data_IF_134164829754
#
_entry.id   IF_134164829754
#
_cell.length_a   1.000
_cell.length_b   1.000
_cell.length_c   1.000
_cell.angle_alpha   90.00
_cell.angle_beta   90.00
_cell.angle_gamma   90.00
#
_symmetry.space_group_name_H-M   'P 1'
#
loop_
_entity.id
_entity.type
_entity.pdbx_description
1 polymer ?
#
# COMPACT_ATOMS: atom_id res chain seq x y z
N UNK A 1 9.48 -37.50 -55.89
CA UNK A 1 8.88 -38.88 -56.31
C UNK A 1 7.33 -39.06 -55.31
N UNK A 2 6.45 -38.79 -55.89
CA UNK A 2 5.36 -39.58 -55.88
C UNK A 2 5.05 -40.69 -54.92
N UNK A 3 4.31 -40.87 -54.48
CA UNK A 3 2.37 -41.01 -54.92
C UNK A 3 1.54 -40.39 -53.56
N UNK A 4 0.24 -39.93 -54.44
CA UNK A 4 -0.79 -40.12 -53.56
C UNK A 4 -1.58 -41.43 -52.96
N UNK A 5 -2.07 -41.57 -51.75
CA UNK A 5 -3.61 -42.67 -52.58
C UNK A 5 -4.53 -41.77 -51.27
N UNK A 6 -5.91 -41.30 -51.90
CA UNK A 6 -7.11 -41.19 -51.22
C UNK A 6 -7.48 -42.68 -50.94
N UNK A 7 -8.44 -42.86 -49.63
CA UNK A 7 -8.94 -43.48 -49.38
C UNK A 7 -10.91 -42.59 -48.75
N UNK A 8 -11.91 -42.56 -49.39
CA UNK A 8 -13.14 -41.93 -48.89
C UNK A 8 -14.00 -42.88 -48.21
N UNK A 9 -14.53 -42.76 -47.31
CA UNK A 9 -15.18 -44.06 -46.69
C UNK A 9 -16.50 -43.55 -45.41
N UNK A 10 -17.61 -43.10 -45.66
CA UNK A 10 -18.79 -42.96 -45.48
C UNK A 10 -19.19 -42.72 -44.07
N UNK A 11 -19.97 -41.66 -44.19
CA UNK A 11 -21.14 -40.99 -42.81
C UNK A 11 -21.75 -42.46 -42.15
N UNK A 12 -21.60 -42.34 -40.65
CA UNK A 12 -22.86 -42.84 -40.00
C UNK A 12 -22.96 -41.59 -38.82
N UNK A 13 -24.08 -41.04 -39.05
CA UNK A 13 -24.98 -39.96 -37.73
C UNK A 13 -25.51 -40.85 -36.76
N UNK A 14 -24.87 -40.82 -35.37
CA UNK A 14 -25.17 -40.84 -34.30
C UNK A 14 -24.82 -40.24 -33.67
N UNK A 15 -26.38 -39.70 -33.17
CA UNK A 15 -26.65 -38.68 -32.23
C UNK A 15 -26.03 -38.86 -31.13
N UNK A 16 -25.28 -38.08 -30.39
CA UNK A 16 -25.36 -38.52 -28.61
C UNK A 16 -25.72 -37.31 -28.30
N UNK A 17 -27.06 -37.27 -27.58
CA UNK A 17 -27.49 -35.86 -26.70
C UNK A 17 -26.49 -36.43 -25.79
N UNK A 18 -25.53 -35.57 -25.35
CA UNK A 18 -24.55 -35.45 -24.38
C UNK A 18 -25.46 -34.27 -23.58
N UNK A 19 -26.75 -34.87 -23.01
CA UNK A 19 -26.84 -34.45 -21.43
C UNK A 19 -25.23 -33.84 -20.56
N UNK A 20 -24.13 -32.81 -20.72
CA UNK A 20 -24.18 -32.03 -19.52
C UNK A 20 -24.89 -32.37 -18.48
N UNK A 21 -24.67 -33.42 -17.98
CA UNK A 21 -24.74 -33.34 -16.17
C UNK A 21 -24.22 -31.87 -15.58
N UNK A 22 -24.93 -31.15 -15.39
CA UNK A 22 -24.18 -30.27 -14.44
C UNK A 22 -24.77 -30.46 -13.12
N UNK A 23 -23.32 -31.34 -12.81
CA UNK A 23 -22.97 -31.65 -11.01
C UNK A 23 -23.20 -30.33 -10.52
N UNK A 24 -24.16 -29.70 -10.10
CA UNK A 24 -24.34 -29.18 -9.17
C UNK A 24 -23.24 -29.88 -7.83
N UNK A 25 -22.02 -29.15 -7.07
CA UNK A 25 -21.99 -29.47 -5.95
C UNK A 25 -22.77 -29.83 -4.84
N UNK A 26 -23.06 -30.73 -3.98
CA UNK A 26 -24.08 -30.76 -2.87
C UNK A 26 -24.15 -29.47 -2.30
N UNK A 27 -25.11 -28.85 -2.28
CA UNK A 27 -25.51 -27.49 -1.84
C UNK A 27 -24.87 -27.79 0.21
N UNK A 28 -23.97 -27.00 0.67
CA UNK A 28 -23.55 -27.22 1.75
C UNK A 28 -24.78 -26.85 2.75
N UNK A 29 -25.41 -27.88 3.38
CA UNK A 29 -26.56 -27.95 4.17
C UNK A 29 -26.44 -26.78 5.36
N UNK A 30 -27.25 -25.98 5.60
CA UNK A 30 -27.14 -24.82 6.12
C UNK A 30 -28.09 -25.60 7.55
N UNK A 31 -27.31 -25.74 8.39
CA UNK A 31 -27.53 -26.40 9.73
C UNK A 31 -29.06 -26.41 10.38
N UNK A 32 -29.68 -27.62 10.48
CA UNK A 32 -31.08 -27.49 10.65
C UNK A 32 -31.11 -27.09 11.82
N UNK A 33 -31.90 -26.34 12.76
CA UNK A 33 -32.37 -25.72 13.79
C UNK A 33 -31.26 -25.35 14.82
N UNK A 34 -30.07 -24.54 14.17
CA UNK A 34 -29.19 -24.27 15.09
C UNK A 34 -28.91 -23.42 16.14
N UNK A 35 -28.52 -23.21 17.69
CA UNK A 35 -28.68 -22.71 18.34
C UNK A 35 -27.66 -21.20 18.22
N UNK A 36 -28.71 -20.01 18.27
CA UNK A 36 -28.78 -18.78 17.97
C UNK A 36 -27.64 -18.17 18.68
N UNK A 37 -26.44 -17.73 18.78
CA UNK A 37 -25.23 -16.65 19.03
C UNK A 37 -26.13 -14.86 18.94
N UNK A 38 -26.65 -14.56 19.86
CA UNK A 38 -26.61 -12.86 19.47
C UNK A 38 -25.51 -12.22 19.82
N UNK A 39 -24.08 -12.93 19.20
CA UNK A 39 -22.76 -12.22 19.70
C UNK A 39 -22.30 -12.11 17.77
N UNK A 40 -21.97 -11.08 17.08
CA UNK A 40 -20.47 -11.68 16.14
C UNK A 40 -19.83 -12.62 16.26
N UNK A 41 -19.33 -12.95 15.16
CA UNK A 41 -18.24 -14.21 15.69
C UNK A 41 -16.82 -13.49 15.73
N UNK A 42 -15.84 -13.93 15.76
CA UNK A 42 -15.24 -13.47 16.42
C UNK A 42 -14.45 -13.84 14.94
N UNK A 43 -13.43 -13.37 14.29
CA UNK A 43 -12.82 -13.60 12.99
C UNK A 43 -11.27 -13.53 12.88
N UNK A 44 -10.52 -13.89 12.14
CA UNK A 44 -9.21 -13.54 12.22
C UNK A 44 -8.95 -14.03 10.48
N UNK A 45 -8.48 -12.95 9.64
CA UNK A 45 -8.27 -10.87 9.89
C UNK A 45 -9.86 -10.76 9.96
N UNK A 46 -10.18 -9.88 11.03
CA UNK A 46 -11.08 -8.91 10.91
C UNK A 46 -12.14 -8.37 9.71
N UNK A 47 -13.01 -8.36 9.06
CA UNK A 47 -13.52 -8.01 7.66
C UNK A 47 -15.06 -7.90 8.25
N UNK A 48 -15.20 -7.66 9.28
CA UNK A 48 -16.62 -7.53 9.56
C UNK A 48 -17.07 -5.34 8.92
N UNK A 49 -17.94 -5.38 8.51
CA UNK A 49 -18.10 -3.97 7.78
C UNK A 49 -17.00 -3.52 7.19
N UNK A 50 -16.17 -3.97 7.00
CA UNK A 50 -15.11 -3.94 5.71
C UNK A 50 -15.69 -3.03 4.15
N UNK A 51 -15.21 -2.41 3.36
CA UNK A 51 -15.15 -2.00 2.05
C UNK A 51 -14.47 -2.37 0.71
N UNK A 52 -14.90 -3.62 0.46
CA UNK A 52 -13.92 -4.10 -1.09
C UNK A 52 -14.03 -3.44 -1.75
N UNK A 53 -12.90 -3.42 -3.48
CA UNK A 53 -13.49 -3.57 -4.20
C UNK A 53 -13.89 -5.05 -5.15
N UNK A 54 -14.17 -4.96 -5.99
CA UNK A 54 -15.54 -5.80 -6.60
C UNK A 54 -13.64 -7.02 -7.34
N UNK A 55 -12.80 -6.60 -7.35
CA UNK A 55 -11.40 -7.12 -8.08
C UNK A 55 -10.78 -8.19 -6.60
N UNK A 56 -10.86 -7.65 -5.52
CA UNK A 56 -10.32 -7.67 -4.36
C UNK A 56 -10.22 -9.84 -4.38
N UNK A 57 -9.11 -10.44 -4.44
CA UNK A 57 -8.78 -11.90 -3.23
C UNK A 57 -10.03 -12.21 -2.71
N UNK A 58 -10.46 -13.45 -2.37
CA UNK A 58 -11.41 -13.91 -1.40
C UNK A 58 -10.76 -13.41 0.07
N UNK A 59 -11.83 -13.34 0.52
CA UNK A 59 -11.64 -12.63 2.06
C UNK A 59 -11.34 -13.74 2.77
N UNK A 60 -10.66 -14.76 2.95
CA UNK A 60 -10.86 -16.20 4.10
C UNK A 60 -10.05 -15.62 5.23
N UNK A 61 -11.15 -16.53 6.32
CA UNK A 61 -10.86 -16.00 7.45
C UNK A 61 -10.84 -17.27 8.35
N UNK A 62 -9.99 -17.09 9.82
CA UNK A 62 -10.06 -18.14 10.38
C UNK A 62 -11.73 -17.88 11.67
N UNK A 63 -12.50 -18.77 12.12
CA UNK A 63 -13.51 -18.02 13.43
C UNK A 63 -12.36 -18.33 14.76
N UNK A 64 -12.24 -17.22 15.36
CA UNK A 64 -11.56 -17.72 16.75
C UNK A 64 -12.02 -18.05 17.87
N UNK A 65 -12.64 -19.54 17.81
CA UNK A 65 -13.32 -20.42 18.31
C UNK A 65 -12.67 -21.64 18.93
N UNK A 66 -11.84 -21.43 19.83
CA UNK A 66 -11.25 -22.89 20.12
C UNK A 66 -11.51 -24.27 19.98
N UNK A 67 -12.89 -24.68 20.47
CA UNK A 67 -13.49 -26.10 20.35
C UNK A 67 -14.22 -25.99 18.60
N UNK A 68 -13.81 -25.16 18.01
CA UNK A 68 -14.79 -25.20 16.92
C UNK A 68 -14.57 -26.99 15.92
N UNK A 69 -15.05 -27.82 15.72
CA UNK A 69 -14.46 -28.88 14.98
C UNK A 69 -15.23 -29.08 12.96
N UNK A 70 -15.91 -27.87 12.81
CA UNK A 70 -16.32 -27.55 11.68
C UNK A 70 -16.96 -25.42 11.66
N UNK A 71 -16.48 -25.48 10.38
CA UNK A 71 -17.27 -23.75 10.22
C UNK A 71 -17.56 -24.22 9.20
N UNK A 72 -19.14 -23.66 9.13
CA UNK A 72 -19.33 -23.52 7.32
C UNK A 72 -20.04 -21.47 7.43
N UNK A 73 -19.65 -21.11 6.33
CA UNK A 73 -19.91 -19.84 6.31
C UNK A 73 -20.97 -19.47 4.89
N UNK A 74 -21.96 -18.76 4.87
CA UNK A 74 -22.76 -17.97 3.49
C UNK A 74 -22.81 -17.02 3.97
N UNK A 75 -22.70 -16.44 2.11
CA UNK A 75 -21.92 -15.56 1.75
C UNK A 75 -22.80 -14.94 0.93
N UNK A 76 -23.97 -14.18 1.37
CA UNK A 76 -25.52 -13.93 0.21
C UNK A 76 -25.53 -12.71 0.00
N UNK A 77 -25.29 -12.34 -1.50
CA UNK A 77 -25.31 -10.92 -2.20
C UNK A 77 -26.47 -10.14 -2.29
N UNK A 78 -26.76 -8.85 -2.05
CA UNK A 78 -28.12 -8.24 -1.77
C UNK A 78 -28.45 -7.98 -3.42
N UNK A 79 -28.45 -8.49 -4.34
CA UNK A 79 -28.34 -8.00 -5.53
C UNK A 79 -28.46 -9.53 -6.24
N UNK A 80 -27.36 -10.15 -5.83
CA UNK A 80 -27.72 -11.86 -6.54
C UNK A 80 -26.93 -12.56 -5.63
N UNK A 81 -27.17 -13.73 -6.01
CA UNK A 81 -25.92 -14.54 -5.91
C UNK A 81 -25.57 -15.05 -4.52
N UNK A 82 -25.15 -16.31 -4.25
CA UNK A 82 -24.87 -16.76 -2.73
C UNK A 82 -23.69 -17.75 -3.36
N UNK A 83 -22.72 -17.64 -1.82
CA UNK A 83 -21.50 -18.38 -2.20
C UNK A 83 -21.49 -19.47 -0.67
N UNK A 84 -20.73 -20.20 -0.87
CA UNK A 84 -20.77 -21.21 0.44
C UNK A 84 -19.23 -21.68 0.89
N UNK A 85 -18.09 -21.88 2.11
CA UNK A 85 -17.70 -22.81 2.57
C UNK A 85 -17.86 -23.42 3.40
N UNK A 86 -17.31 -24.84 3.64
CA UNK A 86 -17.23 -25.63 4.50
C UNK A 86 -15.95 -26.24 5.06
N UNK A 87 -15.66 -26.24 6.24
CA UNK A 87 -14.08 -26.77 6.56
C UNK A 87 -13.80 -26.42 8.18
N UNK A 88 -12.37 -26.06 7.95
CA UNK A 88 -11.87 -25.70 9.49
C UNK A 88 -11.72 -24.02 9.62
N UNK A 89 -12.23 -23.51 8.44
CA UNK A 89 -11.97 -22.21 8.35
C UNK A 89 -12.96 -21.83 7.23
N UNK A 90 -13.45 -20.06 6.96
CA UNK A 90 -13.63 -19.84 5.71
C UNK A 90 -12.45 -19.88 4.41
N UNK A 91 -13.20 -20.53 3.24
CA UNK A 91 -11.94 -20.60 2.32
C UNK A 91 -12.86 -20.52 1.35
N UNK A 92 -12.59 -19.54 -0.10
CA UNK A 92 -13.89 -19.26 -1.45
C UNK A 92 -13.10 -19.80 -2.04
N UNK A 93 -13.45 -20.46 -3.44
CA UNK A 93 -13.15 -20.13 -5.17
C UNK A 93 -12.86 -19.20 -5.71
N UNK A 94 -11.71 -18.70 -5.89
CA UNK A 94 -11.60 -16.83 -6.71
C UNK A 94 -12.39 -16.48 -7.45
N UNK A 95 -12.54 -17.76 -8.29
CA UNK A 95 -13.35 -17.21 -9.97
C UNK A 95 -15.15 -17.32 -8.97
N UNK A 96 -15.87 -17.66 -8.61
CA UNK A 96 -16.64 -18.01 -7.72
C UNK A 96 -17.12 -16.64 -6.83
N UNK A 97 -16.02 -16.37 -6.45
CA UNK A 97 -15.85 -15.03 -5.49
C UNK A 97 -15.82 -13.79 -6.14
N UNK A 98 -15.22 -13.36 -7.34
CA UNK A 98 -15.21 -12.63 -7.96
C UNK A 98 -16.55 -12.28 -8.69
N UNK A 99 -16.90 -13.10 -9.32
CA UNK A 99 -18.13 -13.56 -9.87
C UNK A 99 -19.14 -12.71 -8.89
N UNK A 100 -19.33 -13.08 -7.50
CA UNK A 100 -20.63 -12.76 -6.38
C UNK A 100 -19.85 -11.42 -6.38
N UNK A 101 -18.88 -10.62 -5.95
CA UNK A 101 -18.34 -9.27 -6.28
C UNK A 101 -18.92 -8.78 -7.33
N UNK A 102 -18.64 -8.76 -8.48
CA UNK A 102 -18.64 -8.50 -9.62
C UNK A 102 -20.63 -7.79 -10.02
N UNK A 103 -21.59 -8.77 -9.50
CA UNK A 103 -22.85 -9.00 -9.61
C UNK A 103 -23.44 -8.34 -8.44
N UNK A 104 -22.70 -7.95 -7.33
CA UNK A 104 -22.90 -6.79 -6.08
C UNK A 104 -22.06 -6.01 -5.75
N UNK A 105 -21.32 -5.04 -6.81
CA UNK A 105 -21.22 -3.76 -6.89
C UNK A 105 -21.90 -2.44 -6.63
N UNK A 106 -21.41 -1.99 -5.75
CA UNK A 106 -22.02 -0.70 -4.92
C UNK A 106 -23.38 -1.39 -4.30
N UNK A 107 -23.20 -2.74 -3.42
CA UNK A 107 -23.99 -3.04 -2.72
C UNK A 107 -23.44 -4.03 -1.76
N UNK A 108 -24.31 -4.56 -1.15
CA UNK A 108 -23.83 -5.72 0.00
C UNK A 108 -23.64 -6.92 0.35
N UNK A 109 -22.96 -7.60 0.89
CA UNK A 109 -22.66 -9.04 0.99
C UNK A 109 -23.05 -9.55 2.06
N UNK A 110 -24.08 -10.20 2.85
CA UNK A 110 -24.06 -10.84 4.32
C UNK A 110 -23.86 -12.28 4.43
N UNK A 111 -22.99 -11.64 5.26
CA UNK A 111 -22.23 -13.58 6.20
C UNK A 111 -22.52 -14.15 7.71
N UNK A 112 -22.98 -15.29 7.21
CA UNK A 112 -23.29 -15.75 8.18
C UNK A 112 -22.66 -16.92 8.18
N UNK A 113 -22.09 -17.15 9.84
CA UNK A 113 -21.29 -17.80 10.37
C UNK A 113 -22.26 -18.91 10.87
N UNK A 114 -21.69 -20.11 11.10
CA UNK A 114 -22.34 -21.42 11.55
C UNK A 114 -20.74 -22.26 12.15
N UNK A 115 -20.61 -22.72 13.67
CA UNK A 115 -19.77 -23.65 14.44
C UNK A 115 -20.24 -24.58 14.68
N UNK A 116 -19.59 -25.68 14.38
CA UNK A 116 -20.27 -27.25 15.18
C UNK A 116 -19.12 -27.45 16.04
N UNK A 117 -19.58 -27.64 17.28
CA UNK A 117 -19.15 -28.05 18.64
C UNK A 117 -19.53 -29.48 19.15
N UNK A 118 -19.26 -30.23 19.19
CA UNK A 118 -19.71 -32.13 19.62
C UNK A 118 -20.82 -32.19 19.01
N UNK A 119 -21.24 -31.98 17.49
CA UNK A 119 -22.21 -32.26 17.08
C UNK A 119 -23.23 -31.20 17.17
N UNK A 120 -23.19 -29.96 18.01
CA UNK A 120 -24.05 -28.82 18.26
C UNK A 120 -23.81 -27.99 16.90
N UNK A 121 -24.36 -27.60 16.12
CA UNK A 121 -24.17 -26.14 15.39
C UNK A 121 -24.74 -24.89 16.45
N UNK A 122 -23.60 -23.93 16.30
CA UNK A 122 -24.32 -22.59 16.42
C UNK A 122 -24.26 -21.24 15.41
N UNK A 123 -24.92 -20.84 15.20
CA UNK A 123 -25.39 -19.58 14.32
C UNK A 123 -25.24 -18.54 14.94
N UNK A 124 -24.08 -17.80 14.50
CA UNK A 124 -23.65 -16.15 14.62
C UNK A 124 -24.48 -15.22 14.25
N UNK A 125 -24.62 -13.74 15.41
CA UNK A 125 -25.29 -12.72 14.18
C UNK A 125 -24.57 -12.37 12.73
N UNK A 126 -24.75 -12.43 11.87
CA UNK A 126 -24.73 -12.09 10.33
C UNK A 126 -23.92 -10.46 10.54
N UNK A 127 -23.05 -10.77 9.94
CA UNK A 127 -22.32 -9.21 9.15
C UNK A 127 -21.84 -9.09 8.14
N UNK A 128 -22.25 -7.48 7.63
CA UNK A 128 -22.00 -7.13 6.17
C UNK A 128 -20.32 -6.86 5.46
N UNK A 129 -20.14 -7.49 4.41
CA UNK A 129 -19.03 -6.93 3.87
C UNK A 129 -19.38 -5.55 2.48
N UNK A 130 -19.21 -4.51 2.22
CA UNK A 130 -19.42 -3.25 1.44
C UNK A 130 -18.96 -3.75 0.44
N UNK A 131 -19.40 -3.75 -1.03
CA UNK A 131 -18.59 -3.79 -2.51
C UNK A 131 -18.73 -2.58 -3.10
N UNK A 132 -17.91 -1.65 -2.91
CA UNK A 132 -18.24 -0.63 -3.34
C UNK A 132 -17.91 -0.27 -5.21
N UNK A 133 -18.57 0.85 -5.20
CA UNK A 133 -19.08 1.05 -6.47
C UNK A 133 -18.08 1.39 -7.29
N UNK A 134 -16.89 1.72 -6.69
CA UNK A 134 -15.24 2.32 -7.34
C UNK A 134 -14.56 1.45 -7.52
N UNK A 135 -13.61 0.96 -8.88
CA UNK A 135 -13.06 0.54 -9.31
C UNK A 135 -11.56 0.35 -9.18
N UNK A 136 -10.96 -0.75 -8.65
CA UNK A 136 -9.96 -0.99 -8.34
C UNK A 136 -8.99 -1.88 -9.40
N UNK A 137 -8.31 -1.37 -10.34
CA UNK A 137 -7.74 -2.15 -11.47
C UNK A 137 -6.26 -1.81 -11.64
N UNK A 138 -5.84 -1.37 -10.80
CA UNK A 138 -4.25 -1.81 -10.23
C UNK A 138 -4.01 -3.49 -10.34
N UNK A 139 -3.15 -3.95 -10.63
CA UNK A 139 -2.93 -5.24 -10.49
C UNK A 139 -2.03 -5.54 -8.95
N UNK A 140 -1.44 -4.56 -8.28
CA UNK A 140 -1.03 -5.32 -7.06
C UNK A 140 -0.36 -4.16 -6.34
N UNK A 141 0.27 -4.40 -5.03
CA UNK A 141 0.64 -3.74 -4.53
C UNK A 141 2.58 -3.80 -4.49
N UNK A 142 3.31 -3.08 -4.31
CA UNK A 142 5.05 -3.49 -4.12
C UNK A 142 4.89 -2.92 -2.38
N UNK A 143 6.11 -3.70 -2.17
CA UNK A 143 6.04 -3.25 -0.61
C UNK A 143 7.59 -4.17 -0.23
N UNK A 144 8.20 -3.94 0.84
CA UNK A 144 9.30 -3.54 1.71
C UNK A 144 9.13 -4.82 3.07
N UNK A 145 9.17 -6.05 3.05
CA UNK A 145 9.01 -7.11 3.37
C UNK A 145 10.12 -7.33 4.75
N UNK A 146 10.30 -7.24 5.82
CA UNK A 146 11.80 -7.11 6.89
C UNK A 146 11.24 -7.28 8.33
N UNK A 147 11.81 -8.19 9.05
CA UNK A 147 11.42 -8.40 10.54
C UNK A 147 11.58 -6.71 11.61
N UNK A 148 10.81 -6.83 12.15
CA UNK A 148 10.77 -5.64 13.13
C UNK A 148 12.03 -5.24 13.67
N UNK A 149 12.01 -3.90 14.00
CA UNK A 149 13.33 -3.12 13.96
C UNK A 149 14.47 -3.63 15.02
N UNK A 150 13.84 -4.39 16.15
CA UNK A 150 14.89 -4.49 16.95
C UNK A 150 15.19 -5.99 16.69
N UNK A 151 14.79 -6.68 15.47
CA UNK A 151 15.84 -7.95 15.53
C UNK A 151 16.87 -8.03 14.27
N UNK A 152 17.61 -8.53 14.75
CA UNK A 152 18.94 -8.43 12.90
C UNK A 152 17.87 -9.38 12.09
N UNK A 153 18.08 -8.42 11.20
CA UNK A 153 17.37 -9.23 9.78
C UNK A 153 18.14 -9.89 9.10
N UNK A 154 17.89 -11.19 9.52
CA UNK A 154 18.33 -12.37 8.09
C UNK A 154 18.13 -12.00 6.61
N UNK A 155 16.23 -12.46 6.67
CA UNK A 155 16.23 -12.29 5.41
C UNK A 155 14.88 -11.29 5.43
N UNK A 156 15.17 -10.04 4.33
CA UNK A 156 14.36 -8.86 4.13
C UNK A 156 14.14 -8.77 2.02
N UNK A 157 13.17 -8.04 1.93
CA UNK A 157 13.22 -8.02 0.44
C UNK A 157 12.12 -6.81 0.09
N UNK A 158 12.52 -6.63 -1.42
CA UNK A 158 11.35 -5.79 -1.98
C UNK A 158 10.13 -7.18 -2.34
N UNK A 159 9.07 -6.90 -2.79
CA UNK A 159 7.69 -7.73 -2.81
C UNK A 159 6.96 -7.01 -4.26
N UNK A 160 6.55 -8.38 -4.74
CA UNK A 160 4.86 -7.38 -5.05
C UNK A 160 4.03 -8.49 -4.82
N UNK A 161 2.61 -7.84 -4.86
CA UNK A 161 1.64 -9.15 -4.55
C UNK A 161 0.30 -8.58 -5.49
N UNK A 162 -0.14 -9.87 -5.93
CA UNK A 162 -1.49 -9.43 -6.60
C UNK A 162 -2.50 -9.32 -6.00
N UNK A 163 -3.53 -7.91 -5.95
CA UNK A 163 -4.70 -7.94 -4.97
C UNK A 163 -5.69 -8.71 -5.36
N UNK A 164 -5.74 -9.38 -6.85
CA UNK A 164 -7.16 -9.99 -7.20
C UNK A 164 -6.60 -11.51 -6.21
N UNK A 165 -5.50 -12.20 -6.35
CA UNK A 165 -5.32 -13.46 -5.75
C UNK A 165 -4.07 -13.25 -4.50
N UNK A 166 -3.87 -14.60 -4.39
CA UNK A 166 -3.26 -14.72 -3.43
C UNK A 166 -1.17 -15.17 -3.72
N UNK A 167 -1.06 -14.23 -5.33
CA UNK A 167 0.27 -14.81 -5.76
C UNK A 167 1.08 -13.25 -5.53
N UNK A 168 2.18 -13.76 -4.80
CA UNK A 168 3.43 -12.93 -3.90
C UNK A 168 4.85 -13.44 -4.76
N UNK A 169 5.12 -12.32 -5.19
CA UNK A 169 6.62 -12.95 -5.79
C UNK A 169 7.54 -11.65 -5.03
N UNK A 170 8.79 -12.11 -5.26
CA UNK A 170 10.30 -11.18 -4.27
C UNK A 170 10.76 -10.59 -6.30
N UNK A 171 10.89 -9.02 -6.04
CA UNK A 171 11.45 -8.37 -6.60
C UNK A 171 12.52 -8.15 -6.67
N UNK A 172 13.49 -8.42 -5.33
CA UNK A 172 14.59 -8.54 -4.86
C UNK A 172 14.75 -9.09 -3.19
N UNK A 173 15.36 -9.63 -3.27
CA UNK A 173 15.68 -10.03 -1.52
C UNK A 173 17.50 -9.85 -0.95
N UNK A 174 17.85 -9.28 -0.11
CA UNK A 174 19.13 -9.21 0.35
C UNK A 174 20.22 -10.49 0.14
N UNK A 175 19.92 -11.64 0.38
CA UNK A 175 19.85 -12.93 0.13
C UNK A 175 20.87 -12.89 -1.31
N UNK A 176 20.55 -12.28 -2.10
CA UNK A 176 21.52 -11.83 -3.31
C UNK A 176 22.27 -10.94 -3.54
N UNK A 177 22.15 -9.53 -1.97
CA UNK A 177 23.63 -8.64 -1.45
C UNK A 177 24.06 -9.00 0.28
N UNK A 178 24.40 -10.08 0.73
CA UNK A 178 24.58 -10.15 2.39
C UNK A 178 25.21 -9.30 2.52
N UNK A 179 23.93 -8.58 3.84
CA UNK A 179 24.72 -7.80 5.10
C UNK A 179 24.01 -6.45 3.84
N UNK A 180 23.64 -6.58 2.79
CA UNK A 180 22.72 -5.19 2.27
C UNK A 180 21.47 -5.08 3.28
N UNK A 181 20.98 -3.61 3.09
CA UNK A 181 19.28 -3.24 3.33
C UNK A 181 18.71 -2.90 2.07
N UNK A 182 17.43 -3.17 1.44
CA UNK A 182 17.11 -2.95 0.46
C UNK A 182 15.55 -1.89 1.06
N UNK A 183 15.84 -0.98 0.37
CA UNK A 183 14.55 0.25 0.60
C UNK A 183 14.33 1.35 -0.08
N UNK A 184 13.29 2.34 -0.03
CA UNK A 184 13.28 3.80 -0.64
C UNK A 184 12.67 3.35 -2.45
N UNK A 185 12.09 2.38 -2.41
CA UNK A 185 11.25 1.96 -3.87
C UNK A 185 10.18 2.78 -4.07
N UNK A 186 9.73 2.90 -5.34
CA UNK A 186 8.82 3.34 -5.83
C UNK A 186 8.95 3.21 -7.19
N UNK A 187 7.48 3.11 -8.23
CA UNK A 187 7.53 2.92 -9.73
C UNK A 187 6.68 4.59 -9.80
N UNK A 188 6.69 4.51 -11.40
CA UNK A 188 6.28 5.82 -11.60
C UNK A 188 5.05 5.49 -12.10
N UNK A 189 4.15 5.99 -10.97
CA UNK A 189 2.27 5.60 -10.76
C UNK A 189 2.93 4.02 -10.68
N UNK A 190 2.00 3.32 -11.81
CA UNK A 190 1.25 1.97 -12.02
C UNK A 190 2.50 1.50 -12.50
N UNK A 191 3.32 1.82 -13.01
CA UNK A 191 4.05 1.36 -14.40
C UNK A 191 4.96 0.36 -13.89
N UNK A 192 5.14 -0.80 -13.85
CA UNK A 192 5.94 -1.72 -13.55
C UNK A 192 7.32 -2.08 -13.99
N UNK A 193 7.79 -1.01 -15.23
CA UNK A 193 8.26 -1.36 -15.99
C UNK A 193 9.86 -0.42 -16.03
N UNK A 194 9.09 1.36 -15.18
CA UNK A 194 10.19 2.01 -14.44
C UNK A 194 10.05 2.58 -13.13
N UNK A 195 10.84 1.92 -12.28
CA UNK A 195 10.98 1.72 -11.30
C UNK A 195 12.60 2.21 -10.55
N UNK A 196 12.25 2.62 -9.34
CA UNK A 196 13.69 3.15 -8.55
C UNK A 196 13.98 2.24 -7.57
N UNK A 197 14.80 1.82 -6.62
CA UNK A 197 15.10 1.22 -4.97
C UNK A 197 16.51 1.75 -5.15
N UNK A 198 16.69 1.65 -3.31
CA UNK A 198 17.91 1.83 -2.84
C UNK A 198 18.62 0.41 -2.26
N UNK A 199 19.56 0.14 -2.17
CA UNK A 199 20.61 -0.82 -1.61
C UNK A 199 21.37 0.11 -0.58
N UNK A 200 21.35 -0.23 0.75
CA UNK A 200 22.30 -0.14 1.50
C UNK A 200 23.42 -1.00 1.73
N UNK A 201 24.58 -0.36 2.90
CA UNK A 201 25.85 -1.23 3.18
C UNK A 201 26.40 -1.33 2.08
N UNK A 202 27.50 -2.31 2.41
CA UNK A 202 29.25 -2.77 1.37
C UNK A 202 28.98 -2.07 -0.29
N UNK A 203 27.50 -2.64 -0.67
CA UNK A 203 27.09 -2.53 -2.21
C UNK A 203 25.98 -1.25 -2.06
N UNK A 204 26.14 -0.41 -1.30
CA UNK A 204 25.61 0.70 -1.67
C UNK A 204 25.28 1.54 -2.91
N UNK A 205 23.91 1.04 -3.46
CA UNK A 205 23.49 1.97 -4.61
C UNK A 205 21.85 1.79 -5.19
N UNK A 206 21.64 2.96 -5.94
CA UNK A 206 20.17 3.33 -6.72
C UNK A 206 20.44 2.36 -7.30
N UNK A 207 19.32 1.44 -7.99
CA UNK A 207 18.64 0.81 -8.81
C UNK A 207 17.65 1.80 -9.70
N UNK A 208 17.87 2.17 -10.99
CA UNK A 208 17.21 2.90 -11.88
C UNK A 208 16.58 1.81 -12.85
N UNK A 209 15.14 1.32 -13.01
CA UNK A 209 14.97 0.81 -14.44
C UNK A 209 13.95 1.81 -15.27
N UNK A 210 14.42 2.12 -16.26
CA UNK A 210 13.49 2.62 -17.58
C UNK A 210 13.72 2.01 -18.74
N UNK A 211 12.67 2.01 -19.89
CA UNK A 211 13.12 1.72 -21.26
C UNK A 211 13.35 0.51 -21.20
N UNK A 212 13.33 -0.73 -20.26
CA UNK A 212 14.06 -1.88 -20.18
C UNK A 212 15.29 -2.45 -19.91
N UNK A 213 16.09 -1.17 -19.25
CA UNK A 213 17.43 -0.59 -19.15
C UNK A 213 17.21 -0.81 -17.71
N UNK A 214 18.31 -1.62 -16.81
CA UNK A 214 18.36 -1.18 -15.22
C UNK A 214 19.97 -1.09 -15.11
N UNK A 215 20.04 0.19 -14.70
CA UNK A 215 21.03 0.87 -14.00
C UNK A 215 21.44 1.16 -12.45
N UNK A 216 22.81 0.61 -12.43
CA UNK A 216 23.36 0.82 -10.58
C UNK A 216 23.95 2.60 -10.65
N UNK A 217 23.07 3.03 -9.83
CA UNK A 217 24.11 4.40 -10.13
C UNK A 217 24.20 4.29 -8.50
N UNK A 218 25.75 5.45 -8.25
CA UNK A 218 26.29 5.61 -7.46
C UNK A 218 26.59 7.42 -7.33
N UNK A 219 25.19 8.17 -6.99
CA UNK A 219 25.48 9.65 -6.73
C UNK A 219 26.18 10.38 -6.03
N UNK A 220 26.96 9.61 -4.62
CA UNK A 220 28.02 10.33 -4.28
C UNK A 220 28.77 11.24 -4.79
N UNK A 221 28.79 12.66 -5.02
CA UNK A 221 29.84 13.58 -5.35
C UNK A 221 30.32 14.59 -5.05
N UNK A 222 31.02 15.45 -4.78
CA UNK A 222 31.18 16.81 -3.98
C UNK A 222 29.80 17.73 -3.94
N UNK A 223 28.86 17.58 -4.60
CA UNK A 223 27.48 18.50 -4.48
C UNK A 223 26.75 17.80 -3.72
N UNK A 224 26.86 16.08 -3.83
CA UNK A 224 25.62 15.35 -3.31
C UNK A 224 26.30 14.33 -2.46
N UNK A 225 26.51 14.50 -1.40
CA UNK A 225 27.16 13.72 0.28
C UNK A 225 26.46 12.43 0.21
N UNK A 226 24.86 12.37 0.37
CA UNK A 226 24.16 11.40 0.72
C UNK A 226 24.18 10.38 -0.53
N UNK A 227 23.21 9.32 0.08
CA UNK A 227 22.43 8.54 -1.05
C UNK A 227 20.93 8.52 -1.50
N UNK A 228 21.16 8.76 -2.64
CA UNK A 228 19.47 8.71 -3.67
C UNK A 228 18.07 7.89 -2.77
N UNK A 229 17.66 8.77 -1.69
CA UNK A 229 16.49 7.86 -0.83
C UNK A 229 15.13 8.95 -1.07
N UNK A 230 14.26 8.20 -0.77
CA UNK A 230 12.80 8.77 -1.13
C UNK A 230 12.35 8.83 -2.32
N UNK A 231 12.47 8.32 -3.51
CA UNK A 231 12.26 8.67 -4.55
C UNK A 231 10.74 8.76 -5.11
N UNK A 232 10.42 9.43 -6.06
CA UNK A 232 9.36 9.98 -6.94
C UNK A 232 9.40 10.53 -7.68
N UNK A 233 9.03 9.24 -9.46
CA UNK A 233 8.99 9.92 -10.75
C UNK A 233 8.04 11.22 -10.71
N UNK A 234 8.64 11.82 -11.67
CA UNK A 234 7.39 12.93 -12.59
C UNK A 234 6.58 12.03 -13.79
N UNK A 235 5.42 12.47 -13.34
CA UNK A 235 4.25 11.97 -14.25
C UNK A 235 5.00 11.11 -15.61
N UNK A 236 5.51 12.42 -16.38
CA UNK A 236 6.40 12.07 -17.82
C UNK A 236 7.27 11.12 -17.40
N UNK A 237 8.01 10.36 -16.69
CA UNK A 237 9.04 9.50 -16.57
C UNK A 237 9.93 9.81 -16.86
N UNK A 238 10.84 11.17 -17.46
CA UNK A 238 11.72 11.90 -17.59
C UNK A 238 12.77 12.31 -16.52
N UNK A 239 12.12 12.57 -15.47
CA UNK A 239 12.77 12.80 -14.28
C UNK A 239 12.33 12.05 -12.46
N UNK A 240 13.77 11.88 -12.11
CA UNK A 240 12.63 11.08 -10.56
C UNK A 240 13.17 12.26 -9.52
N UNK A 241 12.59 12.71 -8.19
CA UNK A 241 12.87 13.22 -7.49
C UNK A 241 13.18 12.29 -6.34
N UNK A 242 14.92 12.82 -5.78
CA UNK A 242 14.99 12.00 -4.57
C UNK A 242 15.61 13.22 -3.33
N UNK A 243 15.97 12.78 -2.11
CA UNK A 243 16.51 13.19 -0.95
C UNK A 243 17.32 12.86 -1.00
N UNK A 244 18.51 13.69 0.03
CA UNK A 244 19.76 12.93 0.59
C UNK A 244 19.33 13.07 1.86
N UNK A 245 19.61 11.94 2.28
CA UNK A 245 19.20 11.77 4.24
C UNK A 245 20.57 11.77 4.96
N UNK A 246 21.21 12.32 6.02
CA UNK A 246 22.04 11.82 6.50
C UNK A 246 21.45 11.79 7.95
N UNK A 247 21.17 10.51 8.58
CA UNK A 247 19.64 10.43 9.77
C UNK A 247 20.58 9.75 10.42
N UNK A 248 19.94 9.74 12.15
CA UNK A 248 20.98 9.47 12.95
C UNK A 248 19.96 8.34 13.94
N UNK A 249 20.47 6.97 14.11
CA UNK A 249 19.13 5.89 14.57
C UNK A 249 19.34 5.90 15.83
N UNK A 250 18.02 5.73 16.55
CA UNK A 250 18.54 5.67 18.32
C UNK A 250 17.43 4.82 18.70
N UNK A 251 17.64 3.76 19.38
CA UNK A 251 16.75 2.74 19.75
C UNK A 251 16.59 3.25 21.83
N UNK A 252 15.21 3.39 21.88
CA UNK A 252 14.31 4.02 22.70
C UNK A 252 14.47 2.71 24.16
N UNK A 253 14.43 2.59 25.40
CA UNK A 253 14.39 1.26 26.29
C UNK A 253 13.01 1.53 26.90
N UNK A 254 11.73 2.17 26.22
CA UNK A 254 10.55 2.41 26.36
C UNK A 254 10.09 1.71 25.78
N UNK A 255 8.63 0.99 26.23
CA UNK A 255 7.78 0.43 25.88
C UNK A 255 6.73 1.14 24.90
N UNK A 256 6.67 0.70 23.88
CA UNK A 256 6.06 1.31 22.46
C UNK A 256 6.93 1.98 21.77
N UNK A 257 7.98 2.70 22.31
CA UNK A 257 8.84 3.49 20.98
C UNK A 257 10.01 2.48 21.36
N UNK A 258 10.27 2.12 20.18
CA UNK A 258 11.88 1.56 19.96
C UNK A 258 12.54 2.13 19.03
N UNK A 259 12.39 2.71 17.98
CA UNK A 259 13.53 3.51 17.30
C UNK A 259 13.08 4.77 16.99
N UNK A 260 14.18 5.52 17.50
CA UNK A 260 13.59 7.36 16.82
C UNK A 260 14.90 7.24 15.38
N UNK A 261 14.26 7.78 14.35
CA UNK A 261 14.81 8.05 13.55
C UNK A 261 15.49 9.71 13.04
N UNK A 262 15.90 10.64 13.07
CA UNK A 262 15.64 12.00 12.99
C UNK A 262 17.24 12.13 11.72
N UNK A 263 16.57 13.52 11.30
CA UNK A 263 17.96 13.71 9.97
C UNK A 263 18.74 15.12 10.62
N UNK A 264 20.17 14.94 10.39
CA UNK A 264 20.92 15.82 10.58
C UNK A 264 21.09 16.30 9.88
N UNK A 265 20.87 15.97 8.64
CA UNK A 265 20.91 17.47 7.30
C UNK A 265 19.98 16.49 5.81
N UNK A 266 19.53 17.31 5.29
CA UNK A 266 18.57 16.60 4.34
C UNK A 266 18.65 17.48 3.10
N UNK A 267 18.40 17.25 2.03
CA UNK A 267 18.48 17.95 1.21
C UNK A 267 17.31 17.27 -0.51
N UNK A 268 16.88 18.13 -0.57
CA UNK A 268 15.81 17.94 -2.09
C UNK A 268 16.23 17.88 -3.67
N UNK A 269 16.65 17.22 -4.20
CA UNK A 269 16.64 17.31 -5.98
C UNK A 269 15.89 16.21 -6.91
N UNK A 270 16.07 16.60 -8.30
CA UNK A 270 15.84 15.73 -9.38
C UNK A 270 17.10 15.31 -9.97
N UNK A 271 16.78 14.05 -10.42
CA UNK A 271 17.43 13.64 -11.29
C UNK A 271 16.87 12.96 -12.54
N UNK A 272 17.60 13.52 -13.92
CA UNK A 272 17.20 13.03 -15.03
C UNK A 272 17.93 11.69 -15.20
N UNK A 273 17.56 10.56 -15.33
CA UNK A 273 18.17 9.28 -15.85
C UNK A 273 19.38 9.32 -17.39
N UNK A 274 18.53 9.84 -18.32
CA UNK A 274 19.34 10.59 -19.55
C UNK A 274 19.29 12.16 -19.56
N UNK A 275 20.15 13.07 -20.00
CA UNK A 275 21.80 12.47 -20.09
C UNK A 275 22.48 12.18 -18.66
N UNK A 276 21.59 11.67 -17.54
CA UNK A 276 22.43 11.34 -16.55
C UNK A 276 22.36 13.08 -15.70
N UNK A 277 21.46 13.42 -15.56
CA UNK A 277 21.89 14.55 -14.93
C UNK A 277 21.36 15.00 -13.84
N UNK A 278 22.17 15.61 -13.02
CA UNK A 278 21.61 16.21 -11.59
C UNK A 278 21.06 17.29 -11.84
N UNK A 279 19.85 17.71 -11.14
CA UNK A 279 19.01 18.77 -11.20
C UNK A 279 18.91 19.42 -9.99
N UNK A 280 20.34 20.62 -9.49
CA UNK A 280 20.44 21.16 -7.94
C UNK A 280 19.45 22.30 -8.28
N UNK A 281 18.90 22.71 -6.79
CA UNK A 281 18.65 24.19 -6.61
C UNK A 281 19.11 24.65 -5.30
N UNK A 282 18.94 25.58 -4.72
CA UNK A 282 19.60 26.84 -3.52
C UNK A 282 18.48 26.49 -2.43
N UNK A 283 17.13 26.69 -3.25
CA UNK A 283 15.77 26.66 -2.66
C UNK A 283 15.73 25.23 -1.82
N UNK A 284 16.14 23.74 -2.22
CA UNK A 284 16.46 22.73 -1.97
C UNK A 284 17.12 21.88 -1.09
N UNK A 285 18.17 22.73 -0.87
CA UNK A 285 19.66 22.53 -0.31
C UNK A 285 19.92 23.42 0.63
N UNK A 286 18.83 23.70 1.76
CA UNK A 286 18.95 24.50 2.36
C UNK A 286 19.95 24.92 3.68
N UNK A 287 20.97 25.23 4.05
CA UNK A 287 21.58 25.20 5.30
C UNK A 287 21.23 25.01 6.44
N UNK A 288 19.73 26.00 6.58
CA UNK A 288 19.32 26.01 8.13
C UNK A 288 18.17 25.23 7.99
N UNK A 289 17.69 24.28 6.78
CA UNK A 289 16.40 23.47 6.79
C UNK A 289 17.11 22.31 7.02
N UNK A 290 15.90 21.35 6.90
CA UNK A 290 15.69 20.15 6.30
C UNK A 290 15.05 19.57 5.52
N UNK A 291 15.45 19.25 4.28
CA UNK A 291 14.29 18.72 2.93
C UNK A 291 14.22 17.55 2.51
N UNK A 292 13.09 17.16 2.38
CA UNK A 292 13.28 15.22 2.27
C UNK A 292 11.84 15.26 1.79
N UNK A 293 11.01 14.08 1.36
CA UNK A 293 10.35 13.11 0.80
C UNK A 293 9.38 14.23 0.34
N UNK A 294 10.31 14.56 -1.72
CA UNK A 294 9.72 15.07 -2.77
C UNK A 294 8.65 14.00 -3.39
N UNK A 295 7.81 14.89 -4.20
CA UNK A 295 6.76 14.09 -4.79
C UNK A 295 6.04 15.05 -5.86
N UNK A 296 6.07 14.57 -6.91
CA UNK A 296 5.62 15.39 -7.59
C UNK A 296 4.20 15.70 -8.18
N UNK A 297 3.57 16.83 -8.21
CA UNK A 297 2.05 16.95 -8.81
C UNK A 297 1.45 15.86 -10.14
N UNK A 298 0.33 15.60 -10.26
CA UNK A 298 0.15 14.79 -11.50
C UNK A 298 -0.33 15.19 -12.03
N UNK A 299 -0.01 16.49 -12.57
CA UNK A 299 0.17 17.15 -14.00
C UNK A 299 2.01 17.36 -13.88
N UNK A 300 2.68 17.51 -13.32
CA UNK A 300 4.11 17.15 -13.19
C UNK A 300 4.62 18.42 -12.67
N UNK A 301 3.53 19.61 -12.79
CA UNK A 301 4.61 21.06 -12.47
C UNK A 301 4.61 21.65 -11.55
N UNK A 302 4.29 20.66 -10.46
CA UNK A 302 5.20 21.35 -8.96
C UNK A 302 5.57 19.97 -8.23
N UNK A 303 6.94 20.57 -8.17
CA UNK A 303 7.20 19.46 -6.65
C UNK A 303 6.94 19.80 -5.45
N UNK A 304 6.29 18.73 -4.90
CA UNK A 304 5.71 19.13 -3.13
C UNK A 304 7.08 18.11 -2.22
N UNK A 305 7.14 18.52 -1.25
CA UNK A 305 8.48 18.25 -0.22
C UNK A 305 8.10 18.52 1.67
N UNK A 306 8.68 17.79 2.27
CA UNK A 306 8.76 18.53 3.65
C UNK A 306 9.96 19.03 3.92
N UNK A 307 9.90 20.22 4.54
CA UNK A 307 10.79 21.02 5.29
C UNK A 307 10.49 21.58 6.35
N UNK A 308 11.64 21.54 7.29
CA UNK A 308 11.69 22.01 8.85
C UNK A 308 12.89 22.56 8.89
N UNK A 309 12.68 23.91 9.65
CA UNK A 309 14.18 24.54 10.47
C UNK A 309 14.84 23.32 10.73
N UNK A 310 15.95 23.53 10.73
CA UNK A 310 17.35 22.75 11.13
C UNK A 310 17.59 22.74 13.36
N UNK A 311 17.16 21.77 13.66
CA UNK A 311 17.77 21.84 15.43
C UNK A 311 18.86 21.13 15.71
N UNK A 312 19.20 21.55 16.79
CA UNK A 312 20.51 21.36 17.55
C UNK A 312 20.36 19.91 17.64
N UNK A 313 21.13 18.80 17.45
CA UNK A 313 20.90 17.26 17.70
C UNK A 313 22.03 16.91 18.68
N UNK A 314 21.42 15.99 19.63
CA UNK A 314 20.18 15.01 19.47
C UNK A 314 19.61 16.05 20.73
N UNK A 315 19.79 17.01 21.32
CA UNK A 315 18.78 17.78 22.27
C UNK A 315 17.65 18.38 21.67
N UNK A 316 17.49 18.65 20.74
CA UNK A 316 16.38 19.44 20.12
C UNK A 316 15.19 18.72 18.69
N UNK A 317 16.03 17.03 19.02
CA UNK A 317 14.93 16.58 18.00
C UNK A 317 13.55 16.14 18.19
N UNK A 318 13.05 16.64 19.02
CA UNK A 318 11.61 16.58 19.59
C UNK A 318 11.14 18.17 18.85
N UNK A 319 11.35 19.05 18.66
CA UNK A 319 11.52 20.24 18.22
C UNK A 319 11.45 20.38 16.83
N UNK A 320 12.06 19.28 16.28
CA UNK A 320 12.01 19.28 14.20
C UNK A 320 10.71 18.79 14.03
N UNK A 321 10.18 19.71 13.51
CA UNK A 321 8.57 19.67 12.69
C UNK A 321 8.68 20.35 11.34
N UNK A 322 8.13 19.22 10.26
CA UNK A 322 7.93 19.41 9.28
C UNK A 322 6.35 19.96 8.85
N UNK A 323 6.70 20.76 8.00
CA UNK A 323 5.55 20.98 6.91
C UNK A 323 5.41 20.81 6.07
N UNK A 324 4.48 21.11 5.01
CA UNK A 324 4.71 20.74 3.44
C UNK A 324 4.36 21.57 2.65
N UNK A 325 5.66 21.87 1.94
CA UNK A 325 6.03 23.05 1.20
C UNK A 325 5.65 22.70 -0.80
N UNK A 326 5.97 23.29 -1.76
CA UNK A 326 5.73 23.43 -2.91
C UNK A 326 6.78 24.12 -3.82
N UNK A 327 7.18 23.90 -4.43
CA UNK A 327 8.11 25.11 -5.78
C UNK A 327 7.51 24.18 -6.96
N UNK A 328 7.52 25.56 -8.07
CA UNK A 328 7.08 24.69 -9.35
C UNK A 328 8.03 24.13 -9.81
N UNK A 329 7.87 23.11 -10.71
CA UNK A 329 9.05 22.62 -12.09
C UNK A 329 8.59 22.48 -13.41
N UNK A 330 9.10 22.97 -14.34
CA UNK A 330 9.31 22.93 -15.55
C UNK A 330 9.63 21.86 -16.81
N UNK A 331 9.06 20.86 -16.92
CA UNK A 331 9.40 19.17 -17.48
C UNK A 331 9.85 19.57 -18.55
N UNK A 332 9.69 21.15 -19.75
CA UNK A 332 10.59 21.36 -20.63
C UNK A 332 12.20 21.29 -20.59
N UNK A 333 12.34 22.33 -19.89
CA UNK A 333 13.63 23.04 -19.09
C UNK A 333 14.47 22.45 -18.15
N UNK A 334 13.39 21.66 -17.18
CA UNK A 334 14.10 20.88 -16.13
C UNK A 334 14.53 22.14 -14.67
N UNK A 335 13.99 22.98 -15.21
CA UNK A 335 14.08 24.10 -13.73
C UNK A 335 13.06 24.27 -12.54
N UNK A 336 13.09 24.48 -11.82
CA UNK A 336 12.28 24.85 -10.27
C UNK A 336 12.13 26.12 -10.56
N UNK A 337 10.91 26.95 -9.90
CA UNK A 337 10.46 27.80 -9.77
C UNK A 337 11.72 29.07 -8.68
N UNK A 338 11.17 30.07 -8.82
CA UNK A 338 12.31 30.86 -7.93
C UNK A 338 11.59 31.01 -6.09
N UNK A 339 10.88 30.63 -6.08
CA UNK A 339 9.88 30.48 -4.90
C UNK A 339 9.05 29.20 -4.00
N UNK A 340 9.27 28.86 -2.47
CA UNK A 340 8.79 27.95 -2.30
C UNK A 340 8.20 28.43 -1.14
N UNK A 341 6.24 28.13 -1.12
CA UNK A 341 5.44 28.01 -0.44
C UNK A 341 5.07 26.99 0.43
N UNK A 342 4.53 27.49 1.60
CA UNK A 342 4.08 26.28 2.66
C UNK A 342 2.18 25.73 2.21
N UNK A 343 2.51 25.03 2.11
CA UNK A 343 1.16 24.65 1.50
C UNK A 343 -0.03 23.73 2.91
N UNK A 344 1.06 23.57 3.91
CA UNK A 344 0.16 22.75 5.14
C UNK A 344 1.17 23.38 6.08
N UNK A 345 0.99 23.97 7.25
CA UNK A 345 2.06 24.17 8.15
C UNK A 345 1.33 23.40 9.44
N UNK A 346 2.20 22.19 9.69
CA UNK A 346 2.19 21.46 10.89
C UNK A 346 2.99 22.05 12.25
N UNK A 347 3.83 23.00 12.17
CA UNK A 347 4.57 23.59 13.23
C UNK A 347 3.62 24.36 13.71
N UNK A 348 2.93 25.15 13.00
CA UNK A 348 2.05 25.80 13.75
C UNK A 348 0.89 25.16 14.92
N UNK A 349 0.65 24.13 14.50
CA UNK A 349 0.06 23.25 15.50
C UNK A 349 0.39 22.22 16.34
N UNK A 350 1.92 22.77 16.51
CA UNK A 350 3.12 21.40 17.19
C UNK A 350 3.19 20.56 16.25
N UNK A 351 2.67 19.92 15.69
CA UNK A 351 3.37 19.22 15.07
C UNK A 351 3.90 18.69 13.46
N UNK A 352 4.48 17.42 13.65
CA UNK A 352 5.26 17.13 11.95
C UNK A 352 4.58 16.77 10.91
N UNK A 353 4.40 16.88 9.50
CA UNK A 353 4.09 16.67 8.33
C UNK A 353 4.76 15.93 7.80
N UNK A 354 4.60 14.48 7.67
CA UNK A 354 5.38 14.22 6.64
C UNK A 354 4.59 13.06 5.38
N UNK A 355 5.68 12.62 4.32
CA UNK A 355 5.53 11.70 3.67
C UNK A 355 4.27 12.16 2.59
N UNK A 356 3.74 13.35 1.77
CA UNK A 356 3.11 14.02 0.74
C UNK A 356 3.07 12.78 0.07
N UNK A 357 1.63 12.20 -0.56
CA UNK A 357 1.11 11.51 -1.73
C UNK A 357 -0.36 12.35 -2.15
N UNK A 358 0.43 13.08 -3.14
CA UNK A 358 -0.88 13.43 -4.24
C UNK A 358 -1.94 12.27 -4.59
N UNK A 359 -3.11 12.80 -4.44
CA UNK A 359 -4.20 11.80 -5.44
C UNK A 359 -4.21 12.00 -7.19
N UNK A 360 -3.90 10.60 -7.63
CA UNK A 360 -3.90 11.22 -9.49
C UNK A 360 -4.92 11.96 -10.03
N UNK A 361 -5.91 12.00 -9.72
CA UNK A 361 -6.54 13.23 -9.50
C UNK A 361 -6.24 14.98 -9.30
N UNK A 362 -5.16 14.78 -8.86
CA UNK A 362 -4.66 16.29 -7.88
C UNK A 362 -5.60 17.02 -6.99
N UNK A 363 -6.70 16.27 -6.62
CA UNK A 363 -7.97 17.21 -5.70
C UNK A 363 -7.11 17.41 -4.39
N UNK A 364 -6.01 15.76 -4.29
CA UNK A 364 -6.17 15.87 -2.52
C UNK A 364 -4.49 15.30 -2.49
N UNK A 365 -4.26 15.90 -1.01
CA UNK A 365 -2.65 15.31 -1.05
C UNK A 365 -2.98 14.36 0.50
N UNK A 366 -2.71 13.26 0.43
CA UNK A 366 -2.43 12.39 1.75
C UNK A 366 -1.36 13.09 2.31
N UNK A 367 -1.29 12.79 3.85
CA UNK A 367 0.57 12.83 4.40
C UNK A 367 0.31 12.02 5.91
N UNK A 368 1.21 11.91 6.68
CA UNK A 368 1.26 11.43 7.98
C UNK A 368 1.46 12.55 8.84
N UNK A 369 0.82 12.79 9.82
CA UNK A 369 0.66 13.60 11.27
C UNK A 369 1.42 12.81 12.38
N UNK A 370 2.23 13.35 12.68
CA UNK A 370 2.86 13.07 14.16
C UNK A 370 3.28 14.26 15.08
N UNK A 371 3.80 14.17 16.34
CA UNK A 371 4.11 14.91 17.11
C UNK A 371 5.52 15.76 16.79
N UNK A 372 6.52 15.10 16.08
CA UNK A 372 7.89 15.81 15.60
C UNK A 372 8.64 14.93 14.42
N UNK A 373 9.59 15.26 14.32
CA UNK A 373 10.50 13.91 13.49
C UNK A 373 9.99 13.78 11.63
N UNK A 374 10.72 12.67 11.22
CA UNK A 374 10.55 12.99 9.75
C UNK A 374 10.63 11.17 9.41
N UNK A 375 10.14 10.35 10.65
CA UNK A 375 10.30 8.62 10.00
C UNK A 375 9.34 8.67 11.23
N UNK A 376 7.80 8.67 11.44
CA UNK A 376 6.56 8.56 12.21
C UNK A 376 6.46 6.92 12.33
N UNK A 377 7.45 5.88 11.55
CA UNK A 377 6.81 4.61 11.75
C UNK A 377 6.77 4.07 13.22
N UNK A 378 7.26 4.67 14.19
CA UNK A 378 7.41 3.84 15.38
C UNK A 378 6.83 4.71 16.33
N UNK A 379 6.22 5.96 15.85
CA UNK A 379 5.59 7.04 16.23
C UNK A 379 3.67 6.52 16.84
N UNK A 380 4.02 6.04 18.10
CA UNK A 380 2.34 5.56 18.01
C UNK A 380 1.37 6.69 18.00
N UNK A 381 1.00 8.06 17.99
CA UNK A 381 0.73 8.79 17.79
C UNK A 381 0.39 9.22 15.97
N UNK A 382 1.17 8.49 15.10
CA UNK A 382 0.91 9.21 13.96
C UNK A 382 0.27 8.22 13.24
N UNK A 383 -0.96 9.65 12.34
CA UNK A 383 -2.22 9.26 12.06
C UNK A 383 -1.99 9.82 10.11
N UNK A 384 -2.71 8.87 9.50
CA UNK A 384 -2.86 9.24 7.95
C UNK A 384 -4.30 10.79 7.81
N UNK A 385 -3.33 11.96 7.50
CA UNK A 385 -4.45 12.79 7.06
C UNK A 385 -4.41 13.39 5.72
N UNK A 386 -5.96 14.03 5.51
CA UNK A 386 -6.21 13.90 3.81
C UNK A 386 -6.15 15.91 4.22
N UNK A 387 -5.53 16.63 3.28
CA UNK A 387 -5.40 18.26 2.64
C UNK A 387 -5.92 18.10 1.45
N UNK A 388 -7.21 18.72 1.28
CA UNK A 388 -8.01 19.13 -0.01
C UNK A 388 -7.14 20.33 -0.32
N UNK A 389 -6.54 20.22 -1.57
CA UNK A 389 -6.10 21.38 -2.27
C UNK A 389 -6.95 22.43 -2.75
N UNK A 390 -8.16 21.92 -2.93
CA UNK A 390 -9.03 23.02 -3.36
C UNK A 390 -9.66 24.38 -2.45
N UNK A 391 -9.61 23.71 -1.48
CA UNK A 391 -10.44 24.42 -0.19
C UNK A 391 -9.19 24.39 0.96
N UNK A 392 -8.15 23.81 0.52
CA UNK A 392 -6.75 24.52 1.61
C UNK A 392 -6.74 24.06 3.26
N UNK A 393 -8.50 22.63 2.96
CA UNK A 393 -8.21 22.64 4.59
C UNK A 393 -8.13 21.17 4.60
N UNK A 394 -7.14 20.65 5.78
CA UNK A 394 -6.34 19.42 6.25
C UNK A 394 -7.50 18.71 7.35
N UNK A 395 -7.94 17.28 7.41
CA UNK A 395 -8.28 16.73 8.41
C UNK A 395 -7.71 15.44 8.74
N UNK A 396 -8.19 14.91 9.73
CA UNK A 396 -7.69 13.26 9.86
C UNK A 396 -8.87 12.26 9.30
N UNK A 397 -8.30 11.17 8.79
CA UNK A 397 -8.74 10.14 7.98
C UNK A 397 -9.50 9.01 9.03
N UNK A 398 -9.90 9.72 10.02
CA UNK A 398 -10.81 8.70 11.41
C UNK A 398 -11.15 7.34 11.10
N UNK A 399 -11.46 7.24 10.00
CA UNK A 399 -11.76 5.97 9.91
C UNK A 399 -10.82 4.84 9.54
N UNK A 400 -9.96 5.26 9.17
CA UNK A 400 -8.60 4.72 8.40
C UNK A 400 -7.42 4.56 9.52
N UNK A 401 -7.41 5.68 10.67
CA UNK A 401 -6.88 5.67 11.61
C UNK A 401 -7.25 4.53 12.81
N UNK A 402 -5.61 4.38 13.44
CA UNK A 402 -6.28 3.91 15.07
C UNK A 402 -5.51 3.89 16.00
N UNK A 403 -5.34 2.94 17.12
CA UNK A 403 -4.52 4.47 18.57
C UNK A 403 -3.46 3.40 17.95
N UNK A 404 -2.55 3.10 17.06
CA UNK A 404 -1.31 2.98 16.97
C UNK A 404 -0.79 3.57 15.37
N UNK A 405 0.32 3.51 14.99
CA UNK A 405 1.23 4.08 14.21
C UNK A 405 0.33 3.84 12.60
N UNK A 406 -0.67 5.09 11.82
CA UNK A 406 -1.05 4.59 10.73
C UNK A 406 -0.32 5.70 9.93
N UNK A 407 0.59 4.68 8.84
CA UNK A 407 1.65 5.92 8.01
C UNK A 407 1.89 5.08 6.34
N UNK A 408 2.89 5.14 5.96
CA UNK A 408 3.20 4.61 4.46
C UNK A 408 2.32 4.77 3.45
N UNK A 409 1.51 5.30 3.38
CA UNK A 409 0.56 5.38 2.13
C UNK A 409 0.79 5.70 0.67
N UNK A 410 -0.07 5.24 -0.24
CA UNK A 410 -0.22 5.49 -1.85
C UNK A 410 -1.42 5.48 -2.14
N UNK A 411 -1.53 5.93 -3.73
CA UNK A 411 -2.84 5.76 -3.99
C UNK A 411 -2.95 5.19 -4.91
N UNK A 412 -4.36 3.98 -5.27
CA UNK A 412 -4.63 3.69 -6.45
C UNK A 412 -4.51 4.61 -7.72
N UNK A 413 -4.18 4.36 -9.00
CA UNK A 413 -4.97 5.02 -10.03
C UNK A 413 -5.68 5.94 -10.59
N UNK A 414 -7.17 5.69 -9.83
CA UNK A 414 -8.28 6.02 -10.13
C UNK A 414 -8.80 6.95 -8.79
N UNK A 415 -8.04 7.15 -7.59
CA UNK A 415 -7.49 7.90 -6.54
C UNK A 415 -9.32 7.96 -5.46
N UNK A 416 -9.77 6.44 -5.60
CA UNK A 416 -10.82 6.21 -5.18
C UNK A 416 -10.30 4.98 -4.01
N UNK A 417 -9.25 4.17 -4.01
CA UNK A 417 -8.44 3.48 -3.20
C UNK A 417 -7.02 3.98 -2.55
N UNK A 418 -6.65 3.64 -1.38
CA UNK A 418 -5.39 4.05 -1.37
C UNK A 418 -4.79 2.48 -0.45
N UNK A 419 -3.72 2.41 -0.29
CA UNK A 419 -2.81 0.99 0.60
C UNK A 419 -2.05 2.33 1.62
N UNK A 420 -2.07 1.63 2.68
CA UNK A 420 -1.30 2.37 4.17
C UNK A 420 -0.93 1.22 4.86
N UNK A 421 0.28 1.52 6.15
CA UNK A 421 0.48 0.84 7.13
C UNK A 421 0.12 1.25 8.19
N UNK A 422 0.14 0.29 9.58
CA UNK A 422 -0.55 -0.01 10.03
C UNK A 422 -0.13 -0.83 11.18
N UNK A 423 0.33 -0.04 12.68
CA UNK A 423 0.48 -1.69 13.78
C UNK A 423 -0.57 -1.59 14.51
N UNK A 424 -2.05 -1.48 13.74
CA UNK A 424 -2.99 -1.43 14.64
C UNK A 424 -3.50 -2.95 15.71
N UNK A 425 -3.01 -3.82 15.69
CA UNK A 425 -3.31 -5.67 15.18
C UNK A 425 -2.28 -5.83 16.61
N UNK A 426 -1.13 -5.58 17.13
CA UNK A 426 -0.69 -5.59 17.89
C UNK A 426 0.49 -4.40 18.47
N UNK A 427 0.74 -3.67 17.82
CA UNK A 427 1.68 -2.39 18.19
C UNK A 427 3.01 -2.35 17.85
N UNK A 428 3.51 -3.56 17.35
CA UNK A 428 4.87 -4.11 16.52
C UNK A 428 4.79 -4.52 15.77
N UNK A 429 3.68 -5.38 14.74
CA UNK A 429 3.78 -5.78 13.19
C UNK A 429 3.60 -4.77 12.28
N UNK A 430 4.32 -3.97 11.61
CA UNK A 430 3.57 -3.00 10.41
C UNK A 430 2.69 -4.08 9.21
N UNK A 431 1.40 -3.73 9.24
CA UNK A 431 0.59 -4.65 8.10
C UNK A 431 -0.12 -3.68 7.41
N UNK A 432 -0.03 -4.22 5.88
CA UNK A 432 -1.08 -3.31 5.06
C UNK A 432 -2.02 -3.25 4.99
N UNK A 433 -2.73 -2.32 4.83
CA UNK A 433 -4.49 -2.10 4.42
C UNK A 433 -4.96 -1.40 3.55
N UNK A 434 -6.14 -1.93 2.99
CA UNK A 434 -6.16 -1.19 1.85
C UNK A 434 -8.19 -0.49 2.24
N UNK A 435 -7.97 0.63 1.73
CA UNK A 435 -9.07 1.47 2.17
C UNK A 435 -9.69 2.23 1.30
N UNK A 436 -10.88 2.38 1.12
CA UNK A 436 -11.71 3.02 -0.28
C UNK A 436 -12.20 4.78 0.52
N UNK A 437 -11.93 5.63 -0.50
CA UNK A 437 -12.53 6.97 -0.41
C UNK A 437 -13.71 7.61 -1.74
N UNK A 438 -14.29 8.16 -0.94
CA UNK A 438 -15.62 8.24 -1.99
C UNK A 438 -15.42 10.02 -2.49
N UNK A 439 -16.37 10.35 -2.99
CA UNK A 439 -16.13 11.78 -4.50
C UNK A 439 -16.52 12.81 -3.30
N UNK A 440 -16.38 12.89 -2.01
CA UNK A 440 -16.53 13.75 -0.80
C UNK A 440 -15.26 13.78 0.28
N UNK A 441 -14.13 12.80 -0.25
CA UNK A 441 -13.35 12.41 0.80
C UNK A 441 -13.54 12.06 2.17
N UNK A 442 -14.50 10.94 2.34
CA UNK A 442 -14.74 9.94 3.05
C UNK A 442 -14.02 8.70 3.14
N UNK A 443 -14.06 8.11 3.73
CA UNK A 443 -13.04 7.07 4.12
C UNK A 443 -14.54 5.91 4.43
#
# INVERSE_FOLDING_TARGET
MNIRQYFMGLLLMGGMLGLGSCMSKPGILVPTNPIQANQLPKIYPDYIGVTVPATIAPLNFNVEDIDAESVNVVVEGSKIGELQSEGDYANFDIDEWHHLLAQNRGGDLKVTVYVEKKGNWTQYKDFDIHVSPYALDDWGVTYRRIAPGYEVYGKLGIYQRNLSNFEETAILENTAAPGACLNCHTANRTNPDQFTFHVRGDHGATLVSQNGKREWLKAKNDSLKGSMVYPYWHPSGKYCAYSTNTTHQSFHAVKDERIEVFDQASDVFVYQPSPHELILDSLLMTKDHYETYPVFSPDGKTLYFCSSTAEPIPSGYKDIKYNICKIGFDAATGKFGNQVDTIFNARELGKSATHPRPSYDGRYIMFTMSDYGCFPIWHKEADNWLLDLKTEQARPMTAANSRNTDSWHNWSKDSHWFVFTSRRGDGLYTRLYLACIDDKGNV
#
